data_IF_845532931101
#
_entry.id   IF_845532931101
#
_cell.length_a   1.000
_cell.length_b   1.000
_cell.length_c   1.000
_cell.angle_alpha   90.00
_cell.angle_beta   90.00
_cell.angle_gamma   90.00
#
_symmetry.space_group_name_H-M   'P 1'
#
loop_
_entity.id
_entity.type
_entity.pdbx_description
1 polymer ?
#
# COMPACT_ATOMS: atom_id res chain seq x y z
N UNK A 1 -16.16 62.81 -42.20
CA UNK A 1 -16.50 61.34 -42.46
C UNK A 1 -15.11 60.37 -42.37
N UNK A 2 -14.16 60.94 -41.95
CA UNK A 2 -12.67 60.12 -41.63
C UNK A 2 -12.62 59.28 -40.61
N UNK A 3 -13.31 59.68 -39.75
CA UNK A 3 -12.64 58.88 -38.31
C UNK A 3 -13.74 57.59 -37.54
N UNK A 4 -14.73 57.54 -38.48
CA UNK A 4 -15.67 56.34 -38.04
C UNK A 4 -14.61 54.97 -38.87
N UNK A 5 -13.88 55.34 -39.39
CA UNK A 5 -13.03 53.94 -40.27
C UNK A 5 -11.71 53.17 -39.29
N UNK A 6 -11.28 54.18 -38.45
CA UNK A 6 -10.27 53.53 -37.44
C UNK A 6 -10.84 52.83 -36.75
N UNK A 7 -12.21 53.06 -35.91
CA UNK A 7 -12.00 52.55 -34.34
C UNK A 7 -12.77 51.21 -35.32
N UNK A 8 -13.18 50.68 -35.88
CA UNK A 8 -13.84 49.39 -36.96
C UNK A 8 -12.60 48.62 -37.08
N UNK A 9 -11.33 49.24 -37.54
CA UNK A 9 -9.82 48.44 -37.16
C UNK A 9 -9.37 47.88 -36.02
N UNK A 10 -9.53 49.40 -35.53
CA UNK A 10 -8.79 48.13 -33.54
C UNK A 10 -9.29 47.78 -33.44
N UNK A 11 -11.01 47.35 -33.39
CA UNK A 11 -11.51 46.68 -32.75
C UNK A 11 -11.54 44.99 -33.36
N UNK A 12 -11.44 45.01 -34.93
CA UNK A 12 -11.25 43.76 -35.72
C UNK A 12 -9.92 42.75 -35.10
N UNK A 13 -8.58 43.56 -34.89
CA UNK A 13 -7.31 42.75 -34.06
C UNK A 13 -7.15 42.98 -32.87
N UNK A 14 -8.18 43.09 -32.15
CA UNK A 14 -8.70 43.11 -30.77
C UNK A 14 -9.29 42.21 -30.09
N UNK A 15 -10.22 41.40 -31.17
CA UNK A 15 -11.24 40.25 -30.96
C UNK A 15 -10.52 39.35 -31.22
N UNK A 16 -9.69 39.30 -32.52
CA UNK A 16 -8.54 38.13 -33.25
C UNK A 16 -7.14 38.05 -32.25
N UNK A 17 -6.82 38.92 -30.97
CA UNK A 17 -5.73 38.42 -30.39
C UNK A 17 -6.71 37.75 -29.12
N UNK A 18 -7.08 37.59 -28.48
CA UNK A 18 -8.86 37.14 -27.82
C UNK A 18 -8.82 35.56 -28.02
N UNK A 19 -9.04 35.20 -29.31
CA UNK A 19 -8.85 33.96 -29.96
C UNK A 19 -7.71 33.10 -29.75
N UNK A 20 -6.13 33.92 -29.55
CA UNK A 20 -5.50 33.41 -29.14
C UNK A 20 -5.22 32.71 -27.82
N UNK A 21 -6.09 33.17 -27.16
CA UNK A 21 -5.89 32.46 -25.71
C UNK A 21 -5.67 30.98 -25.42
N UNK A 22 -4.21 30.49 -25.82
CA UNK A 22 -3.74 29.58 -24.72
C UNK A 22 -4.34 27.93 -24.52
N UNK A 23 -4.60 27.39 -25.12
CA UNK A 23 -5.44 26.12 -24.70
C UNK A 23 -4.01 24.91 -23.93
N UNK A 24 -4.33 26.01 -22.57
CA UNK A 24 -3.43 25.38 -21.65
C UNK A 24 -4.11 23.66 -21.37
N UNK A 25 -3.35 22.63 -22.25
CA UNK A 25 -3.89 21.16 -22.02
C UNK A 25 -3.38 21.29 -20.14
N UNK A 26 -4.39 21.31 -19.69
CA UNK A 26 -4.50 20.86 -18.57
C UNK A 26 -4.04 19.36 -18.31
N UNK A 27 -3.11 18.81 -18.37
CA UNK A 27 -2.63 17.19 -18.45
C UNK A 27 -2.91 16.83 -17.08
N UNK A 28 -4.12 16.00 -16.86
CA UNK A 28 -4.42 15.75 -15.42
C UNK A 28 -3.34 14.74 -14.59
N UNK A 29 -2.38 15.65 -14.18
CA UNK A 29 -1.23 14.93 -13.49
C UNK A 29 -1.81 13.40 -12.59
N UNK A 30 -1.29 12.40 -13.37
CA UNK A 30 -1.53 11.22 -12.68
C UNK A 30 -1.04 10.92 -11.51
N UNK A 31 -2.20 10.76 -10.84
CA UNK A 31 -2.39 11.19 -9.42
C UNK A 31 -0.58 9.81 -8.89
N UNK A 32 -0.39 10.14 -8.02
CA UNK A 32 0.88 9.52 -7.65
C UNK A 32 0.58 7.77 -6.90
N UNK A 33 1.55 7.60 -7.12
CA UNK A 33 0.95 5.76 -6.43
C UNK A 33 2.23 5.33 -5.83
N UNK A 34 2.04 4.84 -4.68
CA UNK A 34 3.08 4.08 -3.75
C UNK A 34 2.57 2.66 -3.63
N UNK A 35 3.31 1.73 -3.52
CA UNK A 35 2.80 0.00 -3.12
C UNK A 35 3.99 0.12 -2.22
N UNK A 36 3.87 -0.56 -0.95
CA UNK A 36 4.58 -1.44 0.05
C UNK A 36 4.19 -2.80 -0.33
N UNK A 37 5.07 -3.59 -0.85
CA UNK A 37 4.89 -5.03 -1.26
C UNK A 37 6.27 -6.32 -0.06
N UNK A 38 5.50 -6.70 0.72
CA UNK A 38 5.98 -7.84 1.57
C UNK A 38 5.73 -9.02 1.31
N UNK A 39 7.30 -9.97 1.04
CA UNK A 39 7.04 -11.56 0.70
C UNK A 39 7.79 -11.79 1.79
N UNK A 40 7.52 -12.84 2.69
CA UNK A 40 8.17 -13.60 3.59
C UNK A 40 7.50 -15.25 3.35
N UNK A 41 8.76 -16.04 3.21
CA UNK A 41 8.89 -17.34 2.95
C UNK A 41 9.76 -17.80 3.38
N UNK A 42 11.33 -17.86 4.07
CA UNK A 42 12.30 -18.70 4.86
C UNK A 42 12.11 -18.26 6.41
N UNK A 43 10.71 -18.79 6.89
CA UNK A 43 10.46 -18.60 8.13
C UNK A 43 11.58 -19.94 9.03
N UNK A 44 11.99 -19.92 9.83
CA UNK A 44 12.81 -20.79 10.74
C UNK A 44 11.74 -22.31 11.02
N UNK A 45 10.33 -21.63 11.13
CA UNK A 45 9.84 -23.03 10.71
C UNK A 45 8.63 -22.77 10.00
N UNK A 46 8.15 -24.07 9.56
CA UNK A 46 7.33 -24.07 8.16
C UNK A 46 7.43 -23.17 6.99
N UNK A 47 8.79 -23.34 6.38
CA UNK A 47 8.79 -22.15 5.12
C UNK A 47 7.81 -22.38 4.31
N UNK A 48 7.89 -21.42 3.65
CA UNK A 48 6.48 -20.94 2.37
C UNK A 48 7.33 -20.64 1.13
N UNK A 49 7.33 -21.66 0.12
CA UNK A 49 7.67 -21.95 -1.03
C UNK A 49 7.42 -20.52 -2.21
N UNK A 50 6.25 -19.97 -1.85
CA UNK A 50 5.92 -18.92 -3.14
C UNK A 50 5.94 -17.20 -2.65
N UNK A 51 5.67 -17.44 -1.68
CA UNK A 51 5.91 -15.72 -1.07
C UNK A 51 6.51 -14.74 -2.00
N UNK A 52 8.08 -14.89 -1.61
CA UNK A 52 9.34 -13.98 -2.24
C UNK A 52 8.86 -14.11 -3.60
N UNK A 53 8.67 -15.09 -4.17
CA UNK A 53 8.38 -15.28 -5.89
C UNK A 53 7.14 -14.37 -5.86
N UNK A 54 6.32 -14.58 -5.44
CA UNK A 54 4.72 -13.77 -5.35
C UNK A 54 4.76 -12.63 -5.37
N UNK A 55 5.35 -11.50 -4.33
CA UNK A 55 5.63 -10.97 -4.25
C UNK A 55 6.84 -9.71 -5.14
N UNK A 56 8.26 -10.61 -5.76
CA UNK A 56 8.28 -10.08 -6.87
C UNK A 56 8.03 -9.80 -8.17
N UNK A 57 6.95 -10.58 -8.43
CA UNK A 57 5.77 -11.27 -9.29
C UNK A 57 4.95 -9.61 -9.27
N UNK A 58 4.56 -9.67 -8.12
CA UNK A 58 3.64 -8.03 -7.85
C UNK A 58 4.54 -6.69 -8.19
N UNK A 59 5.50 -6.85 -7.41
CA UNK A 59 6.03 -5.92 -7.33
C UNK A 59 6.89 -5.55 -9.03
N UNK A 60 6.79 -5.96 -9.61
CA UNK A 60 7.24 -5.94 -10.98
C UNK A 60 6.34 -5.51 -12.10
N UNK A 61 5.10 -6.03 -11.74
CA UNK A 61 3.82 -5.49 -12.23
C UNK A 61 3.46 -3.89 -11.99
N UNK A 62 3.11 -3.92 -10.61
CA UNK A 62 3.16 -2.18 -10.46
C UNK A 62 3.95 -1.65 -10.02
N UNK A 63 5.18 -1.80 -10.51
CA UNK A 63 6.13 -0.99 -11.43
C UNK A 63 5.74 -0.29 -13.01
N UNK A 64 5.44 -1.69 -13.60
CA UNK A 64 5.09 -1.16 -15.07
C UNK A 64 3.52 -0.33 -15.10
N UNK A 65 2.71 -0.32 -13.78
CA UNK A 65 1.63 0.59 -13.45
C UNK A 65 1.78 1.64 -13.32
N UNK A 66 3.27 2.22 -13.29
CA UNK A 66 3.38 3.40 -12.49
C UNK A 66 3.16 3.43 -11.01
N UNK A 67 3.43 2.81 -10.29
CA UNK A 67 3.51 2.86 -8.89
C UNK A 67 5.12 2.77 -8.28
N UNK A 68 5.27 3.75 -7.57
CA UNK A 68 6.58 3.85 -6.74
C UNK A 68 6.81 2.09 -5.55
N UNK A 69 7.21 1.26 -6.10
CA UNK A 69 7.59 0.27 -4.97
C UNK A 69 8.24 0.40 -3.83
N UNK A 70 8.06 -0.20 -2.84
CA UNK A 70 8.79 -0.52 -2.06
C UNK A 70 8.91 -1.81 -1.27
N UNK A 71 9.55 -2.41 -1.78
CA UNK A 71 9.49 -4.30 -1.95
C UNK A 71 10.98 -5.00 -0.51
N UNK A 72 9.93 -5.64 -0.20
CA UNK A 72 10.72 -6.59 0.97
C UNK A 72 10.69 -7.94 0.92
N UNK A 73 11.67 -8.55 1.15
CA UNK A 73 11.87 -10.31 1.21
C UNK A 73 12.33 -10.71 2.18
N UNK A 74 11.55 -11.71 3.23
CA UNK A 74 11.92 -12.30 4.14
C UNK A 74 12.64 -11.15 5.49
N UNK A 75 12.00 -10.62 5.67
CA UNK A 75 12.28 -9.72 6.70
C UNK A 75 11.96 -10.23 8.01
N UNK A 76 12.60 -9.53 9.30
CA UNK A 76 12.39 -9.54 10.76
C UNK A 76 11.20 -8.29 10.63
N UNK A 77 10.76 -8.78 12.09
CA UNK A 77 9.67 -7.90 12.64
C UNK A 77 9.57 -6.51 12.95
N UNK A 78 11.24 -5.92 13.25
CA UNK A 78 11.56 -4.58 13.07
C UNK A 78 11.33 -4.29 11.60
N UNK A 79 12.08 -4.89 10.61
CA UNK A 79 12.03 -4.66 9.16
C UNK A 79 10.87 -4.27 9.05
N UNK A 80 9.95 -5.06 9.12
CA UNK A 80 8.36 -4.88 9.08
C UNK A 80 8.03 -3.73 9.46
N UNK A 81 7.72 -3.16 11.32
CA UNK A 81 7.85 -2.17 11.39
C UNK A 81 8.02 -1.17 10.36
N UNK A 82 9.56 -0.99 10.47
CA UNK A 82 9.55 -0.17 9.82
C UNK A 82 9.37 0.51 8.17
N UNK A 83 9.32 -0.58 7.48
CA UNK A 83 8.68 -0.46 5.88
C UNK A 83 7.48 -0.05 6.10
N UNK A 84 6.50 -0.68 7.14
CA UNK A 84 4.96 -0.16 7.53
C UNK A 84 5.12 1.70 7.46
N UNK A 85 5.92 1.95 8.42
CA UNK A 85 5.93 3.78 8.58
C UNK A 85 6.58 4.13 7.92
N UNK A 86 7.73 3.94 6.89
CA UNK A 86 8.36 4.43 6.04
C UNK A 86 7.60 4.71 4.62
N UNK A 87 6.82 3.52 4.62
CA UNK A 87 5.69 3.41 3.50
C UNK A 87 4.34 4.57 4.45
N UNK A 88 3.82 4.75 5.33
CA UNK A 88 2.97 6.02 5.52
C UNK A 88 3.54 7.27 5.33
N UNK A 89 4.70 7.53 6.07
CA UNK A 89 5.44 8.62 5.51
C UNK A 89 5.79 9.16 4.65
N UNK A 90 5.62 8.23 3.35
CA UNK A 90 5.69 8.15 1.88
C UNK A 90 4.03 8.61 1.26
N UNK A 91 3.50 8.01 2.00
CA UNK A 91 2.07 8.62 1.19
C UNK A 91 1.69 9.67 1.69
N UNK A 92 2.26 10.18 2.78
CA UNK A 92 1.77 11.38 3.11
C UNK A 92 2.66 12.90 2.55
N UNK A 93 4.06 11.94 2.43
CA UNK A 93 4.88 13.42 1.43
C UNK A 93 4.10 13.78 -0.06
N UNK A 94 3.65 12.07 -0.87
CA UNK A 94 2.93 12.59 -1.93
C UNK A 94 1.76 13.27 -1.50
N UNK A 95 1.05 13.43 -0.41
CA UNK A 95 -0.53 13.97 -0.12
C UNK A 95 -1.43 13.48 -1.09
N UNK A 96 -2.53 14.05 -1.08
CA UNK A 96 -4.22 13.65 -0.63
C UNK A 96 -4.48 13.02 -1.80
N UNK A 97 -4.03 13.36 -3.00
CA UNK A 97 -4.37 12.85 -4.28
C UNK A 97 -3.75 11.23 -4.19
N UNK A 98 -2.52 10.63 -3.30
CA UNK A 98 -1.82 9.31 -3.75
C UNK A 98 -3.17 8.48 -3.45
N UNK A 99 -2.39 7.09 -4.16
CA UNK A 99 -2.97 5.78 -4.65
C UNK A 99 -1.75 5.00 -3.32
N UNK A 100 -2.52 4.55 -2.33
CA UNK A 100 -1.52 3.92 -1.57
C UNK A 100 -1.86 1.90 -2.01
N UNK A 101 -0.75 1.32 -2.16
CA UNK A 101 -1.37 -0.34 -2.27
C UNK A 101 -0.54 -0.89 -0.99
N UNK A 102 -0.98 -1.46 -0.04
CA UNK A 102 -0.49 -2.36 0.65
C UNK A 102 -0.22 -4.29 0.16
N UNK A 103 0.81 -4.92 -0.28
CA UNK A 103 0.40 -6.50 -0.69
C UNK A 103 1.32 -7.00 0.42
N UNK A 104 0.75 -8.10 1.32
CA UNK A 104 1.98 -9.06 2.14
C UNK A 104 1.41 -9.90 1.31
N UNK A 105 2.37 -11.17 0.79
CA UNK A 105 2.43 -12.61 1.42
C UNK A 105 3.40 -13.69 2.19
N UNK A 106 3.08 -14.04 3.25
CA UNK A 106 3.49 -15.30 3.94
C UNK A 106 2.38 -15.60 5.06
N UNK A 107 3.27 -16.19 6.10
CA UNK A 107 2.18 -16.86 7.34
C UNK A 107 1.41 -15.40 7.75
N UNK A 108 -0.02 -15.76 8.05
CA UNK A 108 -0.74 -15.13 8.68
C UNK A 108 -1.53 -15.87 9.74
N UNK A 109 -1.88 -15.13 10.93
CA UNK A 109 -2.84 -15.97 11.63
C UNK A 109 -4.08 -14.89 12.31
N UNK A 110 -5.20 -15.46 12.40
CA UNK A 110 -6.75 -14.28 13.12
C UNK A 110 -6.24 -15.07 14.52
N UNK A 111 -6.32 -14.48 15.69
CA UNK A 111 -5.97 -14.25 16.96
C UNK A 111 -7.31 -13.20 17.43
N UNK A 112 -8.74 -13.72 17.99
CA UNK A 112 -9.71 -13.00 18.69
C UNK A 112 -10.22 -12.10 17.41
N UNK A 113 -10.42 -12.22 16.59
CA UNK A 113 -10.73 -11.25 15.42
C UNK A 113 -9.65 -10.35 14.67
N UNK A 114 -8.57 -10.23 15.46
CA UNK A 114 -7.38 -9.85 14.52
C UNK A 114 -6.81 -10.65 13.47
N UNK A 115 -6.30 -9.97 12.39
CA UNK A 115 -5.40 -10.59 11.51
C UNK A 115 -3.90 -10.05 11.69
N UNK A 116 -2.76 -11.01 11.88
CA UNK A 116 -1.31 -10.80 12.18
C UNK A 116 -0.77 -11.10 11.13
N UNK A 117 0.49 -10.27 10.45
CA UNK A 117 1.40 -10.85 9.59
C UNK A 117 2.63 -11.12 10.48
N UNK A 118 2.89 -12.21 9.85
CA UNK A 118 4.19 -12.96 10.82
C UNK A 118 5.57 -12.64 9.85
N UNK A 119 6.47 -12.16 10.71
CA UNK A 119 7.68 -12.12 10.13
C UNK A 119 8.57 -13.29 10.48
N UNK A 120 9.73 -13.35 9.70
CA UNK A 120 10.52 -15.03 9.31
C UNK A 120 11.22 -14.73 10.94
N UNK A 121 11.61 -14.27 11.85
CA UNK A 121 11.99 -14.51 12.90
C UNK A 121 10.51 -14.17 14.19
N UNK A 122 9.22 -14.77 13.39
CA UNK A 122 8.45 -15.10 14.75
C UNK A 122 8.68 -16.17 15.68
N UNK A 123 8.76 -15.91 17.19
CA UNK A 123 8.80 -17.12 18.23
C UNK A 123 7.47 -16.86 19.15
N UNK A 124 6.63 -17.67 18.27
CA UNK A 124 5.75 -18.07 18.70
C UNK A 124 4.69 -19.65 19.33
N UNK A 125 4.95 -19.54 20.40
CA UNK A 125 4.36 -20.71 20.81
C UNK A 125 2.86 -20.96 21.74
N UNK A 126 2.54 -19.90 21.87
CA UNK A 126 1.28 -19.75 22.23
C UNK A 126 0.73 -18.50 21.95
N UNK A 127 -1.15 -18.68 21.80
CA UNK A 127 -1.60 -17.54 21.46
C UNK A 127 -1.36 -16.57 21.75
N UNK A 128 -0.63 -15.84 23.01
CA UNK A 128 -0.42 -14.53 23.91
C UNK A 128 0.62 -14.23 23.00
N UNK A 129 1.45 -15.34 22.63
CA UNK A 129 2.95 -14.82 21.87
C UNK A 129 3.05 -14.04 20.97
N UNK A 130 1.35 -14.03 19.90
CA UNK A 130 1.18 -13.54 18.78
C UNK A 130 1.21 -11.54 19.02
N UNK A 131 1.02 -11.24 19.81
CA UNK A 131 0.92 -9.66 20.11
C UNK A 131 1.82 -9.13 19.96
N UNK A 132 2.85 -9.65 20.43
CA UNK A 132 4.14 -9.84 20.88
C UNK A 132 5.37 -9.81 19.77
N UNK A 133 5.28 -11.04 19.08
CA UNK A 133 6.27 -11.77 17.70
C UNK A 133 5.67 -11.32 16.46
N UNK A 134 4.04 -10.95 16.32
CA UNK A 134 3.39 -10.36 15.12
C UNK A 134 3.14 -8.76 14.58
N UNK A 135 2.82 -8.73 13.44
CA UNK A 135 2.44 -7.13 13.62
C UNK A 135 1.03 -7.53 13.30
N UNK A 136 -0.14 -6.70 13.65
CA UNK A 136 -1.69 -6.21 13.59
C UNK A 136 -1.69 -5.74 12.15
N UNK A 137 -2.87 -6.15 11.29
CA UNK A 137 -3.11 -6.00 9.75
C UNK A 137 -3.92 -4.54 10.45
N UNK A 138 -4.63 -4.10 11.41
CA UNK A 138 -4.79 -2.95 11.68
C UNK A 138 -4.35 -2.39 11.82
N UNK A 139 -2.96 -2.13 11.80
CA UNK A 139 -2.01 -1.64 12.50
C UNK A 139 -1.39 -0.83 10.73
N UNK A 140 -1.18 -1.43 10.20
CA UNK A 140 -1.33 -1.33 8.31
C UNK A 140 -2.38 -0.48 8.12
N UNK A 141 -3.61 -0.36 8.17
CA UNK A 141 -4.91 0.12 8.17
C UNK A 141 -4.67 1.38 8.85
N UNK A 142 -4.38 1.44 10.03
CA UNK A 142 -4.30 2.76 10.67
C UNK A 142 -3.22 3.52 10.07
N UNK A 143 -2.03 2.84 9.74
CA UNK A 143 -0.77 4.27 9.31
C UNK A 143 -1.35 4.30 7.65
N UNK A 144 -1.93 3.37 7.11
CA UNK A 144 -2.75 4.17 5.55
C UNK A 144 -3.60 5.33 5.48
N UNK A 145 -4.48 4.88 6.84
CA UNK A 145 -5.61 5.95 7.32
C UNK A 145 -4.92 7.46 7.69
N UNK A 146 -3.95 6.79 8.35
CA UNK A 146 -3.25 8.35 9.11
C UNK A 146 -2.56 9.46 7.47
N UNK A 147 -2.68 8.71 6.61
CA UNK A 147 -1.93 9.75 5.62
C UNK A 147 -3.00 10.28 4.73
N UNK A 148 -4.15 10.20 5.00
CA UNK A 148 -5.46 10.59 4.37
C UNK A 148 -5.43 10.83 3.15
N UNK A 149 -4.90 9.47 2.32
CA UNK A 149 -4.59 9.69 0.75
C UNK A 149 -5.93 9.43 0.12
N UNK A 150 -6.46 9.52 -1.34
CA UNK A 150 -7.13 9.79 -1.89
C UNK A 150 -7.82 7.92 -2.05
N UNK A 151 -7.15 7.35 -2.25
CA UNK A 151 -7.23 5.34 -2.17
C UNK A 151 -6.36 4.65 -1.83
N UNK A 152 -6.49 3.81 -0.83
CA UNK A 152 -6.02 2.30 -0.25
C UNK A 152 -6.43 1.26 -0.48
N UNK A 153 -5.47 0.55 -0.94
CA UNK A 153 -5.96 -0.89 -1.35
C UNK A 153 -4.82 -1.84 -0.03
N UNK A 154 -5.81 -3.00 0.02
CA UNK A 154 -4.74 -3.73 1.14
C UNK A 154 -5.10 -5.17 0.63
N UNK A 155 -4.09 -6.09 -0.06
CA UNK A 155 -4.07 -7.33 -0.21
C UNK A 155 -3.43 -7.90 0.62
N UNK A 156 -3.81 -9.03 1.12
CA UNK A 156 -3.02 -10.56 1.92
C UNK A 156 -3.35 -11.54 1.66
N UNK A 157 -2.13 -12.19 0.89
CA UNK A 157 -1.90 -13.48 0.44
C UNK A 157 -1.56 -14.34 1.89
N UNK A 158 -2.44 -14.75 2.30
CA UNK A 158 -1.80 -15.15 3.90
C UNK A 158 -2.73 -16.08 4.05
N UNK A 159 -2.63 -17.00 4.80
CA UNK A 159 -3.57 -17.99 5.84
C UNK A 159 -3.79 -17.17 6.91
N UNK A 160 -5.39 -17.51 6.88
CA UNK A 160 -6.23 -16.80 8.16
C UNK A 160 -6.38 -17.72 8.81
N UNK A 161 -6.36 -19.00 9.08
CA UNK A 161 -6.65 -19.89 10.03
C UNK A 161 -5.92 -19.59 11.09
N UNK A 162 -6.17 -19.74 12.63
CA UNK A 162 -5.99 -20.07 13.56
C UNK A 162 -5.26 -21.20 14.40
N UNK A 163 -4.20 -21.87 14.09
CA UNK A 163 -3.35 -22.81 14.25
C UNK A 163 -3.70 -23.44 16.02
N UNK A 164 -3.78 -22.20 16.72
CA UNK A 164 -3.80 -22.95 18.15
C UNK A 164 -5.32 -22.74 18.61
N UNK A 165 -6.12 -22.87 18.13
CA UNK A 165 -7.49 -23.07 18.23
C UNK A 165 -7.74 -24.43 18.60
N UNK A 166 -6.98 -25.61 17.39
CA UNK A 166 -7.15 -26.80 16.91
C UNK A 166 -6.50 -27.24 18.31
N UNK A 167 -5.12 -27.13 18.86
CA UNK A 167 -4.28 -27.53 19.63
C UNK A 167 -5.09 -28.09 21.34
N UNK A 168 -5.84 -26.72 21.40
CA UNK A 168 -6.58 -26.62 22.42
C UNK A 168 -7.87 -27.52 22.91
N UNK A 169 -8.27 -28.57 21.09
CA UNK A 169 -9.51 -29.38 21.51
C UNK A 169 -9.16 -30.46 21.43
N UNK A 170 -7.56 -31.16 21.60
CA UNK A 170 -7.13 -32.42 21.46
C UNK A 170 -6.71 -32.48 23.07
N UNK A 171 -6.18 -31.37 23.96
CA UNK A 171 -6.32 -30.98 25.16
C UNK A 171 -7.40 -31.70 26.14
N UNK A 172 -8.14 -31.41 25.70
CA UNK A 172 -9.76 -31.40 26.62
C UNK A 172 -10.16 -33.12 26.57
N UNK A 173 -9.99 -34.00 26.69
CA UNK A 173 -10.16 -35.55 26.83
C UNK A 173 -9.94 -35.40 28.30
N UNK A 174 -10.58 -35.29 28.99
CA UNK A 174 -10.92 -35.87 30.30
C UNK A 174 -10.04 -35.61 32.26
N UNK A 175 -10.64 -34.89 32.72
CA UNK A 175 -11.07 -35.34 33.90
C UNK A 175 -12.59 -34.96 34.27
#
# INVERSE_FOLDING_TARGET
>A
MRLRLIRGVLCFCALLFVLGLSVFDVQAAKAPRVALVIGNSNYQFAPLANPVNDAKLISKTLRGLGFEVLDHYDINQKSMKRAILNFGDRLEELGKDTVGLFYYAGHGVQVRGNNYLIPIDAEIDRERDVDIEALSAQSVLGTMAYAENRLNFIIMDACRNNPFKRSFRSASRGL
#
